data_IF_113746227875
#
_entry.id   IF_113746227875
#
_cell.length_a   1.000
_cell.length_b   1.000
_cell.length_c   1.000
_cell.angle_alpha   90.00
_cell.angle_beta   90.00
_cell.angle_gamma   90.00
#
_symmetry.space_group_name_H-M   'P 1'
#
loop_
_entity.id
_entity.type
_entity.pdbx_description
1 polymer ?
#
# COMPACT_ATOMS: atom_id res chain seq x y z
N UNK A 1 6.34 -13.98 1.77
CA UNK A 1 5.78 -13.42 3.43
C UNK A 1 4.83 -12.63 2.81
N UNK A 2 3.34 -12.48 2.92
CA UNK A 2 2.52 -11.51 1.92
C UNK A 2 2.30 -10.25 2.95
N UNK A 3 3.06 -8.70 2.22
CA UNK A 3 2.89 -7.50 3.26
C UNK A 3 1.37 -6.93 3.35
N UNK A 4 0.52 -7.40 2.28
CA UNK A 4 -0.93 -6.97 1.77
C UNK A 4 -2.01 -8.30 2.03
N UNK A 5 -2.52 -8.12 3.18
CA UNK A 5 -3.43 -9.30 3.12
C UNK A 5 -5.06 -8.37 2.56
N UNK A 6 -6.17 -9.52 1.71
CA UNK A 6 -7.35 -8.57 1.32
C UNK A 6 -8.72 -9.90 1.37
N UNK A 7 -9.59 -9.13 2.25
CA UNK A 7 -10.93 -10.29 2.29
C UNK A 7 -12.18 -9.44 2.14
N UNK A 8 -13.30 -9.65 1.10
CA UNK A 8 -13.95 -9.41 0.46
C UNK A 8 -15.58 -9.90 1.41
N UNK A 9 -16.27 -8.77 1.61
CA UNK A 9 -17.16 -9.46 2.66
C UNK A 9 -18.31 -8.51 2.69
N UNK A 10 -19.48 -9.10 2.05
CA UNK A 10 -20.50 -8.38 2.44
C UNK A 10 -20.60 -7.22 1.32
N UNK A 11 -19.70 -6.90 0.29
CA UNK A 11 -19.11 -5.91 -0.89
C UNK A 11 -18.37 -4.42 -0.31
N UNK A 12 -17.63 -4.97 1.01
CA UNK A 12 -16.54 -4.29 1.52
C UNK A 12 -15.33 -5.32 1.71
N UNK A 13 -14.19 -4.73 0.94
CA UNK A 13 -12.96 -5.05 0.58
C UNK A 13 -11.93 -4.68 1.61
N UNK A 14 -11.51 -5.77 2.42
CA UNK A 14 -10.54 -5.04 3.76
C UNK A 14 -9.39 -5.65 3.47
N UNK A 15 -8.53 -4.56 3.11
CA UNK A 15 -6.91 -4.63 2.88
C UNK A 15 -6.52 -4.37 4.15
N UNK A 16 -5.55 -5.21 4.78
CA UNK A 16 -4.74 -4.78 5.47
C UNK A 16 -3.34 -4.83 5.36
N UNK A 17 -2.65 -3.78 5.96
CA UNK A 17 -1.44 -3.93 5.95
C UNK A 17 -0.69 -5.01 6.86
N UNK A 18 0.49 -5.68 6.25
CA UNK A 18 0.87 -7.07 7.24
C UNK A 18 2.57 -6.86 7.23
N UNK A 19 2.72 -5.53 7.46
CA UNK A 19 4.56 -5.91 8.26
C UNK A 19 4.46 -5.44 9.79
N UNK A 20 3.58 -5.91 10.83
CA UNK A 20 3.39 -5.06 12.12
C UNK A 20 4.91 -5.38 12.90
N UNK A 21 5.70 -5.87 12.80
CA UNK A 21 7.32 -5.84 12.83
C UNK A 21 7.76 -4.67 12.12
N UNK A 22 7.80 -3.62 11.65
CA UNK A 22 8.42 -2.98 10.91
C UNK A 22 7.03 -1.35 10.81
N UNK A 23 5.99 -2.14 11.75
CA UNK A 23 5.03 -0.94 12.00
C UNK A 23 4.36 -0.65 10.48
N UNK A 24 4.52 -1.26 9.76
CA UNK A 24 3.33 -1.14 8.75
C UNK A 24 4.28 -0.43 7.85
N UNK A 25 5.22 -0.07 8.00
CA UNK A 25 6.13 0.97 7.17
C UNK A 25 6.34 0.18 5.20
N UNK A 26 5.80 1.13 4.31
CA UNK A 26 6.00 0.49 2.97
C UNK A 26 7.08 0.32 2.58
N UNK A 27 7.44 -0.61 1.81
CA UNK A 27 8.77 -1.27 1.10
C UNK A 27 7.90 -1.56 -0.91
N UNK A 28 8.80 -1.69 -1.55
CA UNK A 28 8.58 -1.70 -2.67
C UNK A 28 7.17 -3.08 -2.92
N UNK A 29 6.95 -4.11 -2.05
CA UNK A 29 6.34 -4.77 -2.26
C UNK A 29 5.29 -4.65 -1.70
N UNK A 30 4.97 -4.08 -1.09
CA UNK A 30 3.62 -3.79 -0.29
C UNK A 30 3.10 -2.62 -1.21
N UNK A 31 3.87 -1.84 -1.64
CA UNK A 31 3.23 -0.81 -3.17
C UNK A 31 2.67 -1.75 -4.03
N UNK A 32 3.07 -2.45 -4.79
CA UNK A 32 2.78 -3.63 -5.83
C UNK A 32 1.42 -4.16 -5.17
N UNK A 33 1.81 -4.95 -4.01
CA UNK A 33 0.49 -5.46 -3.72
C UNK A 33 -1.08 -4.59 -3.02
N UNK A 34 -0.70 -3.54 -2.62
CA UNK A 34 -1.76 -2.72 -2.61
C UNK A 34 -2.05 -2.43 -4.21
N UNK A 35 -1.35 -1.83 -5.42
CA UNK A 35 -1.92 -1.43 -6.43
C UNK A 35 -2.80 -2.30 -6.89
N UNK A 36 -2.21 -4.18 -6.42
CA UNK A 36 -2.83 -5.10 -7.47
C UNK A 36 -4.77 -5.15 -5.92
N UNK A 37 -4.62 -5.02 -5.19
CA UNK A 37 -5.71 -4.89 -4.83
C UNK A 37 -6.92 -3.69 -5.06
N UNK A 38 -6.58 -2.81 -5.18
CA UNK A 38 -6.62 -1.60 -6.18
C UNK A 38 -7.66 -1.76 -7.47
N UNK A 39 -6.75 -2.51 -8.09
CA UNK A 39 -7.22 -2.79 -9.24
C UNK A 39 -8.53 -4.21 -9.20
N UNK A 40 -8.23 -4.89 -8.61
CA UNK A 40 -9.30 -5.55 -7.94
C UNK A 40 -10.67 -5.21 -7.83
N UNK A 41 -10.77 -4.13 -6.91
CA UNK A 41 -11.57 -3.20 -6.45
C UNK A 41 -12.32 -2.26 -7.29
N UNK A 42 -11.16 -1.82 -8.60
CA UNK A 42 -11.86 -1.31 -9.79
C UNK A 42 -13.07 -2.27 -10.46
N UNK A 43 -12.44 -3.70 -10.55
CA UNK A 43 -12.94 -4.25 -11.75
C UNK A 43 -14.31 -5.13 -11.30
N UNK A 44 -14.15 -5.16 -9.87
CA UNK A 44 -15.26 -6.50 -9.14
C UNK A 44 -16.63 -5.56 -8.62
N UNK A 45 -17.31 -5.13 -9.76
CA UNK A 45 -18.63 -4.60 -9.31
C UNK A 45 -19.23 -4.47 -7.98
N UNK A 46 -19.27 -5.92 -7.30
CA UNK A 46 -19.88 -6.46 -6.15
C UNK A 46 -19.34 -5.37 -4.93
N UNK A 47 -17.77 -4.90 -4.98
CA UNK A 47 -16.68 -4.27 -3.95
C UNK A 47 -18.00 -2.66 -3.83
N UNK A 48 -18.18 -2.09 -3.20
CA UNK A 48 -18.90 -1.44 -3.01
C UNK A 48 -18.27 -0.46 -1.82
N UNK A 49 -17.66 -0.67 -0.93
CA UNK A 49 -16.17 0.20 0.15
C UNK A 49 -15.04 -0.70 0.06
N UNK A 50 -14.11 0.06 0.57
CA UNK A 50 -13.26 -0.59 0.76
C UNK A 50 -13.07 -0.11 1.98
N UNK A 51 -12.18 -0.94 3.10
CA UNK A 51 -11.18 -0.52 4.59
C UNK A 51 -10.03 -0.78 4.30
N UNK A 52 -9.09 0.15 4.52
CA UNK A 52 -7.74 0.37 4.77
C UNK A 52 -7.54 0.08 5.96
N UNK A 53 -6.80 -0.61 6.55
CA UNK A 53 -5.92 -0.66 7.74
C UNK A 53 -5.00 -1.61 8.30
N UNK A 54 -4.11 -1.15 9.45
CA UNK A 54 -2.83 -2.27 9.90
C UNK A 54 -3.01 -3.07 10.69
N UNK A 55 -2.28 -4.38 10.61
CA UNK A 55 -2.16 -5.46 11.40
C UNK A 55 -1.45 -4.49 12.63
N UNK A 56 -1.60 -5.35 13.86
CA UNK A 56 -0.67 -5.38 14.69
C UNK A 56 -1.37 -3.69 15.60
N UNK A 57 -0.23 -2.97 16.27
CA UNK A 57 -0.56 -1.75 16.90
C UNK A 57 -0.52 -0.47 16.69
N UNK A 58 -0.35 -0.22 14.90
CA UNK A 58 -0.84 0.54 14.45
C UNK A 58 -0.77 0.01 12.83
N UNK A 59 -1.90 1.52 12.03
CA UNK A 59 -1.52 1.80 10.58
C UNK A 59 -0.98 1.52 10.18
N UNK A 60 -0.02 2.51 10.01
CA UNK A 60 0.99 2.57 8.94
C UNK A 60 2.42 4.07 9.30
N UNK A 61 3.15 3.41 9.26
CA UNK A 61 4.95 4.22 10.25
C UNK A 61 5.39 5.02 8.56
N UNK A 62 4.44 4.72 7.48
CA UNK A 62 4.67 6.15 5.70
C UNK A 62 5.50 4.80 4.99
N UNK A 63 7.09 5.47 4.69
CA UNK A 63 7.91 5.56 3.82
C UNK A 63 8.97 4.02 4.63
N UNK A 64 9.46 3.19 4.94
CA UNK A 64 9.84 1.91 5.39
C UNK A 64 11.72 2.54 4.54
N UNK A 65 12.39 3.53 5.47
CA UNK A 65 13.37 3.90 5.35
C UNK A 65 14.78 2.69 5.38
N UNK A 66 14.46 1.52 5.73
CA UNK A 66 15.53 0.30 5.92
C UNK A 66 15.40 -0.31 4.36
N UNK A 67 14.42 -0.24 3.84
CA UNK A 67 14.12 -0.47 2.27
C UNK A 67 15.05 0.16 0.93
N UNK A 68 15.32 1.54 1.18
CA UNK A 68 16.46 2.08 0.60
C UNK A 68 17.44 1.63 1.40
N UNK A 69 18.46 1.05 0.23
CA UNK A 69 19.68 1.03 1.11
C UNK A 69 20.62 2.28 1.41
N UNK A 70 20.14 3.15 1.95
CA UNK A 70 21.02 4.01 2.63
C UNK A 70 22.52 4.08 2.67
N UNK A 71 23.02 3.84 1.82
CA UNK A 71 24.48 3.74 1.70
C UNK A 71 25.05 5.31 2.07
N UNK A 72 25.67 5.07 3.60
CA UNK A 72 26.06 6.67 3.57
C UNK A 72 27.04 7.22 3.02
N UNK A 73 27.97 6.39 2.14
CA UNK A 73 28.71 6.35 1.15
C UNK A 73 28.81 6.42 -0.51
N UNK A 74 27.21 6.23 -0.81
CA UNK A 74 26.68 5.93 -1.84
C UNK A 74 26.15 7.09 -2.39
N UNK A 75 25.39 7.30 -3.83
CA UNK A 75 25.03 8.16 -4.13
C UNK A 75 23.65 8.43 -3.15
N UNK A 76 22.91 9.52 -3.19
CA UNK A 76 21.49 10.39 -2.65
C UNK A 76 20.82 9.78 -2.70
N UNK A 77 19.97 8.57 -2.09
CA UNK A 77 19.00 8.39 -3.14
C UNK A 77 17.63 9.20 -3.45
N UNK A 78 17.34 8.93 -4.91
CA UNK A 78 16.70 9.52 -5.42
C UNK A 78 15.36 9.40 -4.95
N UNK A 79 14.75 10.67 -4.16
CA UNK A 79 13.36 10.50 -3.33
C UNK A 79 12.09 10.56 -4.58
N UNK A 80 12.55 11.03 -5.08
CA UNK A 80 11.85 11.51 -6.81
C UNK A 80 10.84 9.95 -7.25
N UNK A 81 12.07 9.24 -7.88
CA UNK A 81 12.09 8.07 -8.13
C UNK A 81 10.68 7.11 -7.31
N UNK A 82 10.90 7.10 -5.91
CA UNK A 82 10.13 6.06 -5.05
C UNK A 82 8.27 6.96 -5.41
N UNK A 83 8.46 8.31 -5.49
CA UNK A 83 6.75 9.39 -5.26
C UNK A 83 6.25 8.57 -6.63
N UNK A 84 7.32 8.84 -7.75
CA UNK A 84 6.45 8.51 -8.88
C UNK A 84 5.89 7.45 -9.56
N UNK A 85 6.94 6.45 -8.95
CA UNK A 85 6.87 4.95 -9.43
C UNK A 85 5.64 4.43 -8.30
N UNK A 86 5.37 4.83 -7.13
CA UNK A 86 4.51 4.61 -6.02
C UNK A 86 3.70 4.94 -5.92
N UNK A 87 4.07 6.01 -4.95
CA UNK A 87 2.69 6.67 -4.25
C UNK A 87 2.29 7.38 -4.91
N UNK A 88 2.46 8.33 -6.07
CA UNK A 88 1.62 9.31 -7.13
C UNK A 88 0.36 8.33 -7.97
N UNK A 89 1.11 6.95 -8.43
CA UNK A 89 0.05 6.25 -8.77
C UNK A 89 -0.76 5.73 -8.20
N UNK A 90 -0.55 5.72 -6.89
CA UNK A 90 -1.24 4.97 -5.73
C UNK A 90 -2.57 5.66 -5.41
N UNK A 91 -1.77 6.65 -4.95
CA UNK A 91 -2.79 8.23 -4.41
C UNK A 91 -3.90 8.34 -5.45
N UNK A 92 -3.26 8.40 -6.56
CA UNK A 92 -4.56 8.87 -7.40
C UNK A 92 -5.59 7.83 -7.93
N UNK A 93 -5.03 6.36 -7.91
CA UNK A 93 -5.92 5.49 -7.72
C UNK A 93 -7.11 5.63 -6.95
N UNK A 94 -6.48 5.79 -5.90
CA UNK A 94 -7.43 5.60 -4.38
C UNK A 94 -8.44 7.08 -4.77
N UNK A 95 -8.01 7.91 -5.07
CA UNK A 95 -8.61 9.40 -5.15
C UNK A 95 -9.32 9.53 -6.09
N UNK A 96 -9.01 8.42 -7.50
CA UNK A 96 -10.21 8.16 -8.10
C UNK A 96 -11.79 6.98 -8.27
N UNK A 97 -11.04 6.22 -6.98
CA UNK A 97 -12.19 5.52 -6.73
C UNK A 97 -13.50 6.01 -6.10
N UNK A 98 -14.67 5.36 -6.95
CA UNK A 98 -16.19 6.25 -6.31
C UNK A 98 -16.79 4.93 -6.56
N UNK A 99 -17.46 4.88 -5.26
CA UNK A 99 -18.26 4.35 -4.14
C UNK A 99 -19.52 4.57 -5.52
N UNK A 100 -20.20 3.26 -5.97
CA UNK A 100 -20.82 3.70 -6.99
C UNK A 100 -22.46 3.36 -6.47
#
# INVERSE_FOLDING_TARGET
MECILSQIEQGVMTITLNRPERLNSFNDVMHRQLSDCLKQAERDESIRCLLITGAGRGFCAGQDLNDRNVDPNGPVPDLGMSVETFYNPLVRRLAKLRSR
#
